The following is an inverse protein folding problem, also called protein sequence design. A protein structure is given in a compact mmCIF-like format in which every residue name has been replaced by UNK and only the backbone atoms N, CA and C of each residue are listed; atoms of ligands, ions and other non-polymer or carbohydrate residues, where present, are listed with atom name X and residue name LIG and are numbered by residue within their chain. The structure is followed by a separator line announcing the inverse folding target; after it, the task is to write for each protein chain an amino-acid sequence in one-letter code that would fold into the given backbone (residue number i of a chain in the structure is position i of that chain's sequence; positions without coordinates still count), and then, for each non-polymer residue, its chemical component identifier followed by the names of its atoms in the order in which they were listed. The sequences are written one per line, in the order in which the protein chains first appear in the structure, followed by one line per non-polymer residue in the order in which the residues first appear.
data_IF_550283523193
#
_entry.id   IF_550283523193
#
_cell.length_a   1.000
_cell.length_b   1.000
_cell.length_c   1.000
_cell.angle_alpha   90.00
_cell.angle_beta   90.00
_cell.angle_gamma   90.00
#
_symmetry.space_group_name_H-M   'P 1'
#
loop_
_entity.id
_entity.type
_entity.pdbx_description
1 polymer ?
#
# COMPACT_ATOMS: atom_id res chain seq x y z
N UNK A 1 15.95 14.48 8.55
CA UNK A 1 14.73 14.15 9.12
C UNK A 1 15.29 12.78 9.72
N UNK A 2 14.72 12.49 11.33
CA UNK A 2 15.82 11.85 12.12
C UNK A 2 14.20 10.44 12.02
N UNK A 3 15.00 9.41 11.42
CA UNK A 3 14.33 8.35 10.92
C UNK A 3 13.37 8.04 13.08
N UNK A 4 12.57 7.83 13.18
CA UNK A 4 11.86 7.14 14.40
C UNK A 4 12.35 5.69 14.64
N UNK A 5 13.17 6.09 15.79
CA UNK A 5 14.15 4.75 16.12
C UNK A 5 13.69 3.09 15.63
N UNK A 6 12.67 2.70 16.35
CA UNK A 6 11.77 1.91 16.19
C UNK A 6 10.44 1.71 15.30
N UNK A 7 10.80 2.91 13.99
CA UNK A 7 9.76 2.65 12.79
C UNK A 7 10.55 1.46 11.95
N UNK A 8 9.55 0.62 11.96
CA UNK A 8 9.47 -0.55 10.76
C UNK A 8 9.29 0.23 9.29
N UNK A 9 9.68 0.41 8.48
CA UNK A 9 9.10 1.09 7.14
C UNK A 9 9.97 -0.16 6.28
N UNK A 10 8.67 -0.14 5.62
CA UNK A 10 8.93 -1.48 3.92
C UNK A 10 8.66 -0.33 2.86
N UNK A 11 9.62 -0.58 1.88
CA UNK A 11 9.73 0.31 0.71
C UNK A 11 9.51 -0.79 -0.20
N UNK A 12 8.70 -0.53 -1.13
CA UNK A 12 8.47 -1.02 -2.20
C UNK A 12 8.19 0.05 -3.62
N UNK A 13 8.86 -0.30 -4.55
CA UNK A 13 9.46 0.90 -5.87
C UNK A 13 9.30 -0.09 -6.89
N UNK A 14 8.81 0.10 -7.93
CA UNK A 14 9.05 -0.68 -9.38
C UNK A 14 10.38 -0.01 -10.08
N UNK A 15 11.13 0.02 -10.29
CA UNK A 15 12.25 0.04 -10.59
C UNK A 15 12.47 1.34 -11.94
N UNK A 16 11.63 1.16 -13.08
CA UNK A 16 11.10 1.96 -13.73
C UNK A 16 9.66 2.23 -14.24
N UNK A 17 9.93 3.34 -13.82
CA UNK A 17 8.59 4.16 -13.95
C UNK A 17 8.32 3.91 -15.54
N UNK A 18 7.41 3.80 -16.09
CA UNK A 18 6.76 3.98 -17.53
C UNK A 18 5.41 4.45 -17.90
N UNK A 19 5.13 4.97 -18.71
CA UNK A 19 3.23 5.38 -18.59
C UNK A 19 3.03 4.26 -19.49
N UNK A 20 3.33 3.46 -20.03
CA UNK A 20 3.01 2.24 -20.72
C UNK A 20 2.99 0.97 -19.91
N UNK A 21 3.14 1.40 -18.51
CA UNK A 21 2.64 0.00 -17.60
C UNK A 21 1.37 0.06 -17.08
N UNK A 22 0.80 1.08 -17.63
CA UNK A 22 -0.80 1.25 -17.00
C UNK A 22 -1.26 0.73 -18.57
N UNK A 23 -0.89 0.55 -19.57
CA UNK A 23 -1.78 -0.35 -20.37
C UNK A 23 -1.61 -1.57 -21.41
N UNK A 24 -0.84 -2.74 -20.17
CA UNK A 24 -0.69 -3.71 -20.12
C UNK A 24 -1.03 -4.61 -19.16
N UNK A 25 -2.23 -5.41 -19.48
CA UNK A 25 -2.74 -6.14 -18.15
C UNK A 25 -1.85 -6.85 -18.30
N UNK A 26 -0.87 -7.59 -18.45
CA UNK A 26 0.23 -9.06 -17.76
C UNK A 26 1.61 -7.82 -16.80
N UNK A 27 1.58 -6.14 -17.13
CA UNK A 27 2.04 -5.98 -16.49
C UNK A 27 1.55 -5.41 -14.74
N UNK A 28 -0.04 -5.41 -15.37
CA UNK A 28 -0.88 -5.01 -13.81
C UNK A 28 -0.87 -6.17 -13.00
N UNK A 29 -0.77 -7.44 -14.04
CA UNK A 29 -0.68 -9.19 -13.10
C UNK A 29 0.61 -9.41 -12.29
N UNK A 30 1.72 -8.66 -12.95
CA UNK A 30 2.64 -9.00 -12.66
C UNK A 30 3.11 -7.90 -11.35
N UNK A 31 2.56 -6.75 -11.55
CA UNK A 31 2.45 -6.16 -9.95
C UNK A 31 1.97 -6.15 -8.97
N UNK A 32 0.52 -6.53 -9.48
CA UNK A 32 0.11 -7.61 -8.11
C UNK A 32 0.45 -9.04 -7.73
N UNK A 33 1.11 -9.88 -8.52
CA UNK A 33 1.15 -10.94 -7.83
C UNK A 33 2.95 -11.09 -7.17
N UNK A 34 3.68 -10.01 -7.62
CA UNK A 34 5.13 -9.31 -6.26
C UNK A 34 4.35 -8.99 -5.75
N UNK A 35 3.26 -7.44 -5.17
CA UNK A 35 3.25 -6.83 -4.39
C UNK A 35 2.70 -7.80 -3.16
N UNK A 36 1.51 -8.70 -3.39
CA UNK A 36 0.78 -9.80 -2.55
C UNK A 36 1.84 -10.31 -1.21
N UNK A 37 3.12 -11.26 -2.43
CA UNK A 37 4.25 -12.10 -1.95
C UNK A 37 4.91 -11.02 -0.50
N UNK A 38 4.67 -9.60 -0.68
CA UNK A 38 5.79 -8.52 0.29
C UNK A 38 4.55 -8.36 1.16
N UNK A 39 3.27 -8.05 1.14
CA UNK A 39 2.72 -7.80 1.83
C UNK A 39 2.04 -8.88 2.36
N UNK A 40 2.37 -10.65 2.01
CA UNK A 40 2.10 -11.88 2.60
C UNK A 40 2.94 -11.62 4.08
N UNK A 41 4.30 -11.37 3.63
CA UNK A 41 5.57 -11.10 4.41
C UNK A 41 5.79 -10.06 5.73
N UNK A 42 4.80 -9.07 5.35
CA UNK A 42 4.62 -8.21 6.72
C UNK A 42 4.02 -8.21 7.26
N UNK A 43 2.82 -8.96 6.66
CA UNK A 43 1.45 -9.29 7.53
C UNK A 43 1.59 -10.28 9.01
N UNK A 44 2.81 -11.40 8.25
CA UNK A 44 3.20 -12.60 8.81
C UNK A 44 4.15 -11.50 9.99
N UNK A 45 4.72 -10.83 9.83
CA UNK A 45 5.53 -10.04 10.83
C UNK A 45 4.49 -9.06 12.18
N UNK A 46 3.43 -8.86 11.82
CA UNK A 46 2.89 -8.18 12.78
C UNK A 46 1.74 -8.60 13.21
N UNK A 47 1.10 -8.34 13.88
CA UNK A 47 -0.49 -8.08 14.28
C UNK A 47 -1.21 -6.51 14.08
N UNK A 48 -0.24 -5.30 14.34
CA UNK A 48 -0.67 -4.04 13.99
C UNK A 48 -1.15 -3.90 13.20
N UNK A 49 -2.02 -2.78 12.63
CA UNK A 49 -2.25 -2.31 11.43
C UNK A 49 -1.29 -2.16 10.45
N UNK A 50 -1.11 -2.30 9.34
CA UNK A 50 -0.01 -1.46 8.28
C UNK A 50 -0.22 -0.11 7.82
N UNK A 51 0.49 0.72 8.14
CA UNK A 51 0.16 2.37 7.32
C UNK A 51 0.96 2.35 6.11
N UNK A 52 -0.04 2.59 5.08
CA UNK A 52 0.26 2.69 3.78
C UNK A 52 0.40 4.00 2.85
N UNK A 53 1.42 4.21 2.71
CA UNK A 53 2.06 5.73 1.82
C UNK A 53 1.70 5.57 0.82
N UNK A 54 0.62 5.56 -0.51
CA UNK A 54 0.78 5.09 -1.90
C UNK A 54 0.89 6.19 -2.36
N UNK A 55 2.27 5.98 -3.37
CA UNK A 55 2.57 7.03 -4.58
C UNK A 55 2.31 6.22 -5.79
N UNK A 56 1.20 6.06 -6.37
CA UNK A 56 0.90 5.28 -7.39
C UNK A 56 0.06 5.47 -8.30
N UNK A 57 0.13 5.60 -9.62
CA UNK A 57 -1.49 5.80 -10.90
C UNK A 57 -2.59 5.29 -10.13
N UNK A 58 -3.77 6.24 -10.20
CA UNK A 58 -5.04 5.76 -9.61
C UNK A 58 -5.50 4.31 -10.76
N UNK A 59 -4.90 4.05 -11.40
CA UNK A 59 -5.03 2.95 -12.53
C UNK A 59 -4.75 1.26 -10.88
N UNK A 60 -3.18 1.55 -10.92
CA UNK A 60 -2.52 0.54 -9.79
C UNK A 60 -3.08 1.24 -8.25
N UNK A 61 -3.81 1.37 -7.86
CA UNK A 61 -4.50 1.94 -6.56
C UNK A 61 -5.77 1.41 -6.94
N UNK A 62 -6.69 1.25 -7.31
CA UNK A 62 -7.76 0.26 -7.86
C UNK A 62 -7.12 -0.96 -7.24
N UNK A 63 -6.03 -2.03 -8.80
CA UNK A 63 -6.04 -3.12 -8.18
C UNK A 63 -5.55 -3.29 -6.85
N UNK A 64 -4.74 -2.41 -6.28
CA UNK A 64 -3.93 -2.71 -5.12
C UNK A 64 -5.15 -2.51 -3.90
N UNK A 65 -6.26 -1.83 -4.06
CA UNK A 65 -7.14 -1.82 -3.12
C UNK A 65 -8.33 -2.98 -2.85
N UNK A 66 -8.39 -3.25 -4.93
CA UNK A 66 -8.83 -4.89 -4.61
C UNK A 66 -8.08 -6.17 -3.92
N UNK A 67 -6.84 -6.13 -4.13
CA UNK A 67 -5.81 -6.96 -3.19
C UNK A 67 -6.24 -6.82 -2.04
N UNK A 68 -6.20 -5.66 -1.28
CA UNK A 68 -6.28 -5.74 0.01
C UNK A 68 -7.59 -6.09 0.70
N UNK A 69 -8.45 -5.83 -0.31
CA UNK A 69 -10.07 -6.40 0.20
C UNK A 69 -10.53 -7.84 0.28
N UNK A 70 -9.24 -8.39 -0.83
CA UNK A 70 -10.08 -10.10 -1.29
C UNK A 70 -9.32 -11.05 -0.59
N UNK A 71 -7.92 -10.67 -0.64
CA UNK A 71 -7.03 -11.92 -0.03
C UNK A 71 -6.64 -11.58 1.31
N UNK A 72 -6.42 -10.73 1.89
CA UNK A 72 -5.72 -10.06 3.08
C UNK A 72 -6.57 -9.70 4.39
N UNK A 73 -6.69 -10.83 5.12
CA UNK A 73 -7.62 -10.52 6.69
C UNK A 73 -6.83 -9.47 7.79
N UNK A 74 -5.43 -8.47 7.01
CA UNK A 74 -4.85 -7.82 8.14
C UNK A 74 -5.52 -6.22 8.05
N UNK A 75 -5.53 -5.59 9.13
CA UNK A 75 -5.96 -3.95 9.19
C UNK A 75 -4.64 -3.09 8.24
N UNK A 76 -5.20 -2.31 7.28
CA UNK A 76 -4.47 -1.44 6.84
C UNK A 76 -5.07 -0.11 7.09
N UNK A 77 -4.39 1.27 6.83
CA UNK A 77 -4.54 1.98 7.09
C UNK A 77 -4.06 3.22 5.97
N UNK A 78 -4.44 3.64 4.85
CA UNK A 78 -4.56 4.10 3.90
C UNK A 78 -4.61 5.50 4.13
N UNK A 79 -3.08 6.21 4.16
CA UNK A 79 -2.73 7.64 4.00
C UNK A 79 -2.60 8.43 2.39
N UNK A 80 -3.63 9.21 2.53
CA UNK A 80 -3.31 10.34 1.30
C UNK A 80 -2.78 11.74 1.60
N UNK A 81 -2.00 12.10 0.91
CA UNK A 81 -1.01 13.74 0.67
C UNK A 81 -2.39 14.30 0.89
N UNK A 82 -2.59 15.35 1.76
CA UNK A 82 -2.81 16.34 2.29
C UNK A 82 -2.85 17.64 1.48
N UNK A 83 -1.36 17.98 2.07
CA UNK A 83 -0.87 19.67 1.34
C UNK A 83 0.17 18.84 0.82
N UNK A 84 0.76 18.81 -0.74
CA UNK A 84 1.87 18.79 -0.90
C UNK A 84 2.96 19.99 -0.43
N UNK A 85 3.05 20.68 -0.26
CA UNK A 85 4.03 21.87 0.04
C UNK A 85 4.60 22.11 1.83
N UNK A 86 3.77 20.94 2.31
CA UNK A 86 3.77 20.57 4.00
C UNK A 86 3.95 19.28 4.09
N UNK A 87 4.24 18.33 2.94
CA UNK A 87 4.41 17.14 3.16
C UNK A 87 3.79 16.43 4.05
N UNK A 88 2.28 16.68 4.35
CA UNK A 88 1.56 16.25 5.32
C UNK A 88 0.83 14.97 4.84
N UNK A 89 0.66 14.07 5.41
CA UNK A 89 -0.70 12.71 5.35
C UNK A 89 -1.88 12.81 6.26
N UNK A 90 -2.61 12.43 5.65
CA UNK A 90 -3.64 12.18 6.24
C UNK A 90 -4.23 10.86 6.48
N UNK A 91 -5.06 10.48 7.45
CA UNK A 91 -5.84 8.81 7.02
C UNK A 91 -7.09 9.08 6.53
N UNK A 92 -6.90 8.50 5.29
CA UNK A 92 -8.31 8.62 4.48
C UNK A 92 -9.00 7.37 4.30
N UNK A 93 -8.56 5.96 4.59
CA UNK A 93 -9.48 4.77 4.49
C UNK A 93 -8.93 3.78 5.52
N UNK A 94 -10.10 3.24 6.29
CA UNK A 94 -9.13 1.71 6.76
C UNK A 94 -9.91 0.56 6.06
N UNK A 95 -8.88 -0.47 5.70
CA UNK A 95 -9.28 -1.38 5.36
C UNK A 95 -9.32 -3.08 6.15
N UNK A 96 -9.93 -3.84 6.34
CA UNK A 96 -9.61 -5.04 7.39
C UNK A 96 -10.63 -4.81 8.50
N UNK A 97 -10.36 -5.81 9.27
CA UNK A 97 -11.48 -5.50 10.60
C UNK A 97 -11.67 -4.69 11.09
N UNK A 98 -13.17 -4.03 10.95
CA UNK A 98 -14.01 -3.30 12.15
C UNK A 98 -14.25 -4.10 12.87
N UNK A 99 -13.43 -4.26 14.49
CA UNK A 99 -14.05 -4.61 15.61
C UNK A 99 -15.48 -3.79 15.74
N UNK A 100 -16.23 -4.00 15.09
CA UNK A 100 -18.19 -3.86 15.32
C UNK A 100 -17.48 -5.19 17.27
N UNK A 101 -17.86 -4.03 17.95
CA UNK A 101 -18.19 -4.45 19.26
C UNK A 101 -19.41 -4.10 19.77
#
# INVERSE_FOLDING_TARGET
MTALPDARIAEFTIPEPGYAIVSSREVIHAFRDELQKRLSQLEASTDEAIYVFAALPAALAIEFGALLTTQHQHSYVIFDRENISQNQFRPMLTIGHSQEL
#
